data_IF_213808633805
#
_entry.id   IF_213808633805
#
_cell.length_a   1.000
_cell.length_b   1.000
_cell.length_c   1.000
_cell.angle_alpha   90.00
_cell.angle_beta   90.00
_cell.angle_gamma   90.00
#
_symmetry.space_group_name_H-M   'P 1'
#
loop_
_entity.id
_entity.type
_entity.pdbx_description
1 polymer ?
#
# COMPACT_ATOMS: atom_id res chain seq x y z
N UNK A 1 -10.56 -64.83 3.87
CA UNK A 1 -11.42 -65.67 2.86
C UNK A 1 -12.66 -64.20 2.60
N UNK A 2 -12.80 -63.48 1.72
CA UNK A 2 -13.42 -62.08 1.24
C UNK A 2 -14.74 -63.26 1.32
N UNK A 3 -15.77 -62.38 0.70
CA UNK A 3 -16.20 -61.28 0.16
C UNK A 3 -17.20 -60.26 0.74
N UNK A 4 -17.01 -58.73 0.40
CA UNK A 4 -17.35 -58.32 -0.47
C UNK A 4 -19.26 -57.84 -1.23
N UNK A 5 -20.09 -57.18 -0.76
CA UNK A 5 -20.84 -56.60 -1.57
C UNK A 5 -21.39 -54.98 -1.58
N UNK A 6 -20.96 -54.21 -2.78
CA UNK A 6 -21.77 -52.83 -3.14
C UNK A 6 -22.95 -52.68 -3.26
N UNK A 7 -23.38 -51.19 -2.40
CA UNK A 7 -25.00 -50.72 -3.30
C UNK A 7 -24.86 -49.01 -3.63
N UNK A 8 -25.38 -48.84 -4.89
CA UNK A 8 -25.17 -47.56 -5.33
C UNK A 8 -26.00 -47.05 -4.78
N UNK A 9 -25.33 -45.43 -4.96
CA UNK A 9 -26.62 -44.38 -4.34
C UNK A 9 -26.98 -43.62 -5.42
N UNK A 10 -28.16 -43.80 -6.11
CA UNK A 10 -28.73 -42.87 -6.99
C UNK A 10 -30.35 -42.54 -6.52
N UNK A 11 -30.35 -40.92 -6.24
CA UNK A 11 -32.04 -40.44 -6.07
C UNK A 11 -31.01 -39.03 -4.95
N UNK A 12 -30.78 -38.40 -6.09
CA UNK A 12 -31.29 -36.72 -5.29
C UNK A 12 -31.05 -36.10 -6.17
N UNK A 13 -32.55 -35.96 -7.26
CA UNK A 13 -33.00 -35.40 -8.14
C UNK A 13 -34.48 -35.19 -7.94
N UNK A 14 -34.72 -34.45 -7.06
CA UNK A 14 -36.13 -33.82 -7.31
C UNK A 14 -36.74 -32.92 -5.47
N UNK A 15 -36.13 -31.78 -5.67
CA UNK A 15 -36.70 -30.77 -4.48
C UNK A 15 -35.54 -29.64 -5.16
N UNK A 16 -35.95 -28.84 -6.34
CA UNK A 16 -35.61 -27.91 -6.69
C UNK A 16 -36.78 -26.87 -7.28
N UNK A 17 -38.01 -26.78 -6.45
CA UNK A 17 -39.11 -26.22 -7.02
C UNK A 17 -40.13 -25.70 -6.04
N UNK A 18 -39.92 -24.55 -5.21
CA UNK A 18 -40.23 -23.38 -4.73
C UNK A 18 -39.55 -22.48 -3.64
N UNK A 19 -38.58 -21.51 -4.24
CA UNK A 19 -38.15 -20.60 -3.26
C UNK A 19 -38.89 -19.06 -3.36
N UNK A 20 -39.40 -18.47 -2.39
CA UNK A 20 -40.14 -17.17 -2.53
C UNK A 20 -39.41 -16.45 -2.93
N UNK A 21 -39.42 -14.96 -3.97
CA UNK A 21 -38.88 -14.16 -4.77
C UNK A 21 -38.45 -13.47 -3.27
N UNK A 22 -37.19 -12.60 -3.32
CA UNK A 22 -36.23 -12.40 -2.98
C UNK A 22 -37.04 -11.57 -1.86
N UNK A 23 -37.39 -10.67 -0.65
CA UNK A 23 -37.86 -9.75 -0.10
C UNK A 23 -37.07 -8.44 -0.35
N UNK A 24 -38.20 -7.47 -0.98
CA UNK A 24 -37.28 -6.21 -1.44
C UNK A 24 -36.41 -5.54 -0.63
N UNK A 25 -34.84 -5.13 -0.65
CA UNK A 25 -34.11 -4.64 0.00
C UNK A 25 -34.79 -2.80 -0.31
N UNK A 26 -35.20 -2.33 1.16
CA UNK A 26 -35.95 -1.16 0.67
C UNK A 26 -34.21 0.11 0.85
N UNK A 27 -34.73 0.81 -0.46
CA UNK A 27 -34.13 1.99 -0.65
C UNK A 27 -33.07 2.46 0.23
N UNK A 28 -31.61 2.33 -0.35
CA UNK A 28 -30.36 3.14 -0.40
C UNK A 28 -30.25 4.06 -1.68
N UNK A 29 -30.32 5.51 -1.22
CA UNK A 29 -29.87 6.70 -1.88
C UNK A 29 -29.24 6.65 -3.00
N UNK A 30 -28.39 5.78 -2.95
CA UNK A 30 -27.45 5.46 -3.93
C UNK A 30 -27.68 4.12 -5.32
N UNK A 31 -27.97 4.16 -6.23
CA UNK A 31 -27.86 2.91 -6.65
C UNK A 31 -26.38 2.32 -6.93
N UNK A 32 -26.16 0.94 -6.32
CA UNK A 32 -25.08 0.54 -5.96
C UNK A 32 -24.36 0.41 -7.50
N UNK A 33 -23.13 1.02 -7.63
CA UNK A 33 -22.47 0.87 -9.10
C UNK A 33 -22.29 -0.35 -9.34
N UNK A 34 -22.90 -0.54 -10.95
CA UNK A 34 -22.75 -2.51 -11.19
C UNK A 34 -20.87 -2.61 -10.87
N UNK A 35 -20.60 -3.72 -10.92
CA UNK A 35 -19.61 -4.25 -10.89
C UNK A 35 -18.92 -3.89 -12.38
N UNK A 36 -17.36 -3.84 -12.26
CA UNK A 36 -16.41 -3.38 -13.71
C UNK A 36 -17.12 -1.97 -14.43
N UNK A 37 -17.83 -1.31 -13.93
CA UNK A 37 -18.47 -0.22 -14.64
C UNK A 37 -17.47 0.59 -14.76
N UNK A 38 -17.69 2.23 -15.29
CA UNK A 38 -17.02 3.30 -14.95
C UNK A 38 -17.29 3.88 -13.92
N UNK A 39 -18.39 3.73 -12.90
CA UNK A 39 -18.47 3.90 -11.82
C UNK A 39 -17.65 3.07 -10.85
N UNK A 40 -17.71 2.06 -11.06
CA UNK A 40 -17.08 0.95 -10.18
C UNK A 40 -15.32 1.43 -10.02
N UNK A 41 -15.20 1.63 -10.82
CA UNK A 41 -13.15 1.98 -11.34
C UNK A 41 -13.51 3.30 -10.36
N UNK A 42 -14.30 4.69 -10.89
CA UNK A 42 -14.27 5.68 -9.86
C UNK A 42 -14.54 6.11 -8.53
N UNK A 43 -15.15 4.71 -8.03
CA UNK A 43 -15.55 4.37 -6.90
C UNK A 43 -14.33 4.18 -6.18
N UNK A 44 -13.36 2.91 -7.02
CA UNK A 44 -12.03 2.37 -6.62
C UNK A 44 -10.97 3.80 -6.67
N UNK A 45 -11.28 4.57 -7.41
CA UNK A 45 -10.24 5.94 -7.50
C UNK A 45 -10.14 7.00 -6.30
N UNK A 46 -11.61 6.86 -6.23
CA UNK A 46 -11.93 8.03 -4.87
C UNK A 46 -11.72 6.90 -3.74
N UNK A 47 -12.01 6.29 -3.53
CA UNK A 47 -11.36 5.02 -2.40
C UNK A 47 -10.06 4.88 -2.35
N UNK A 48 -9.57 4.77 -2.89
CA UNK A 48 -7.83 5.03 -3.06
C UNK A 48 -7.25 6.00 -2.51
N UNK A 49 -7.43 7.35 -2.99
CA UNK A 49 -7.41 8.84 -2.88
C UNK A 49 -7.80 8.61 -1.66
N UNK A 50 -8.55 8.74 -0.50
CA UNK A 50 -9.06 8.99 0.14
C UNK A 50 -8.66 7.83 1.23
N UNK A 51 -8.08 6.90 1.09
CA UNK A 51 -7.59 5.93 1.54
C UNK A 51 -5.69 6.19 2.25
N UNK A 52 -4.72 6.31 0.75
CA UNK A 52 -3.64 6.80 1.21
C UNK A 52 -3.44 8.51 1.05
N UNK A 53 -4.13 9.42 1.14
CA UNK A 53 -4.17 10.77 1.08
C UNK A 53 -3.47 10.56 2.82
N UNK A 54 -4.42 10.71 3.72
CA UNK A 54 -4.66 10.79 5.00
C UNK A 54 -3.90 9.96 5.87
N UNK A 55 -3.87 8.82 5.50
CA UNK A 55 -2.65 7.68 5.80
C UNK A 55 -1.00 8.06 5.99
N UNK A 56 -1.08 8.15 4.78
CA UNK A 56 0.83 9.29 4.54
C UNK A 56 0.55 10.10 5.07
N UNK A 57 -0.01 11.12 5.12
CA UNK A 57 -0.02 12.63 5.84
C UNK A 57 0.10 12.56 7.39
N UNK A 58 -0.61 11.29 8.15
CA UNK A 58 -0.62 11.47 9.60
C UNK A 58 1.04 10.68 9.54
N UNK A 59 1.73 9.99 8.74
CA UNK A 59 2.65 9.80 9.41
C UNK A 59 4.35 10.48 8.56
N UNK A 60 3.49 11.39 7.84
CA UNK A 60 4.39 12.79 8.09
C UNK A 60 5.74 13.22 9.13
N UNK A 61 5.25 13.53 10.45
CA UNK A 61 6.04 13.38 11.30
C UNK A 61 7.06 12.64 11.51
N UNK A 62 7.38 11.21 11.11
CA UNK A 62 7.99 10.22 11.01
C UNK A 62 9.28 10.71 9.42
N UNK A 63 8.59 10.35 8.52
CA UNK A 63 9.29 10.58 7.43
C UNK A 63 10.06 12.11 7.40
N UNK A 64 9.54 13.43 7.96
CA UNK A 64 10.61 14.61 8.34
C UNK A 64 11.85 13.88 8.97
N UNK A 65 11.62 12.97 10.05
CA UNK A 65 13.08 12.73 10.82
C UNK A 65 13.69 11.70 10.00
N UNK A 66 13.04 10.83 9.49
CA UNK A 66 13.83 9.78 8.93
C UNK A 66 14.46 10.75 7.10
N UNK A 67 14.32 11.65 6.47
CA UNK A 67 14.75 12.51 5.37
C UNK A 67 16.24 13.09 5.76
N UNK A 68 15.71 13.61 7.21
CA UNK A 68 16.87 14.69 8.02
C UNK A 68 18.14 13.75 8.10
N UNK A 69 17.97 12.53 8.63
CA UNK A 69 18.75 11.71 9.61
C UNK A 69 19.44 11.17 7.81
N UNK A 70 18.81 10.86 6.72
CA UNK A 70 19.72 10.49 5.74
C UNK A 70 20.47 11.39 4.81
N UNK A 71 20.16 12.86 5.49
CA UNK A 71 21.20 13.64 5.04
C UNK A 71 22.39 14.00 5.77
N UNK A 72 22.12 13.80 7.31
CA UNK A 72 22.57 14.14 8.29
C UNK A 72 22.60 13.00 9.53
N UNK A 73 23.08 11.62 9.66
CA UNK A 73 22.47 10.68 10.87
C UNK A 73 22.89 11.23 12.09
N UNK A 74 23.37 12.30 12.52
CA UNK A 74 23.74 13.25 13.54
C UNK A 74 22.94 13.70 14.05
N UNK A 75 22.30 14.03 13.30
CA UNK A 75 21.08 15.48 13.73
C UNK A 75 20.09 14.66 15.01
N UNK A 76 19.86 13.44 15.34
CA UNK A 76 18.82 13.32 16.15
C UNK A 76 19.10 11.96 16.35
N UNK A 77 19.16 11.46 17.78
CA UNK A 77 19.63 9.85 18.26
C UNK A 77 18.05 9.15 18.05
N UNK A 78 16.83 9.55 18.23
CA UNK A 78 15.25 8.93 18.06
C UNK A 78 14.19 10.14 17.42
N UNK A 79 13.45 9.53 17.40
CA UNK A 79 11.70 10.37 16.55
C UNK A 79 11.61 11.33 17.47
N UNK A 80 11.33 10.68 19.02
CA UNK A 80 11.16 12.10 19.78
C UNK A 80 12.03 13.02 20.31
N UNK A 81 13.43 12.85 19.99
CA UNK A 81 14.15 13.36 20.47
C UNK A 81 14.14 14.96 18.71
N UNK A 82 14.41 14.52 17.52
CA UNK A 82 14.00 14.78 16.67
C UNK A 82 12.54 16.22 16.36
N UNK A 83 11.49 15.23 17.09
CA UNK A 83 10.48 16.13 16.98
C UNK A 83 9.99 17.24 18.17
N UNK A 84 10.73 16.62 19.20
CA UNK A 84 11.22 17.91 20.53
C UNK A 84 12.24 19.16 20.10
N UNK A 85 12.96 18.45 19.41
CA UNK A 85 14.33 19.63 18.82
C UNK A 85 13.64 20.76 17.69
N UNK A 86 13.07 19.97 16.78
CA UNK A 86 12.25 20.75 15.52
C UNK A 86 11.21 22.06 16.39
N UNK A 87 10.21 21.10 17.26
CA UNK A 87 9.20 22.33 17.51
C UNK A 87 9.80 22.86 18.37
N UNK A 88 11.06 22.91 19.30
CA UNK A 88 11.67 24.08 20.05
C UNK A 88 12.32 25.10 18.88
N UNK A 89 13.23 24.61 17.65
CA UNK A 89 14.13 25.24 16.94
C UNK A 89 13.67 25.84 15.84
N UNK A 90 12.26 25.67 15.34
CA UNK A 90 11.81 26.03 14.22
C UNK A 90 10.69 26.70 14.04
N UNK A 91 9.84 26.78 15.50
CA UNK A 91 8.73 27.34 15.74
C UNK A 91 7.50 26.82 15.62
N UNK A 92 7.40 25.25 16.30
CA UNK A 92 6.41 25.28 16.87
C UNK A 92 6.02 23.95 16.68
N UNK A 93 4.21 23.09 16.37
CA UNK A 93 4.27 22.17 16.51
C UNK A 93 4.04 21.84 14.99
N UNK A 94 3.65 22.37 14.25
CA UNK A 94 3.15 22.29 13.01
C UNK A 94 4.74 22.17 11.98
N UNK A 95 5.64 22.44 12.23
CA UNK A 95 6.99 22.08 11.55
C UNK A 95 7.54 20.66 11.86
N UNK A 96 6.43 20.14 12.48
CA UNK A 96 7.12 18.68 12.15
C UNK A 96 5.91 17.71 11.31
N UNK A 97 5.14 18.98 10.73
CA UNK A 97 4.36 18.42 9.30
C UNK A 97 4.76 19.16 8.35
N UNK A 98 5.85 19.24 8.27
CA UNK A 98 6.99 19.98 7.06
C UNK A 98 7.35 19.25 5.80
N UNK A 99 6.43 19.70 4.38
CA UNK A 99 6.27 18.57 3.98
C UNK A 99 4.53 17.40 3.65
N UNK A 100 3.93 17.91 4.27
CA UNK A 100 2.86 17.67 4.37
C UNK A 100 1.82 17.55 3.26
N UNK A 101 1.55 19.21 2.55
CA UNK A 101 0.69 19.54 1.62
C UNK A 101 1.80 18.61 0.39
N UNK A 102 2.43 18.31 0.14
CA UNK A 102 3.24 17.38 -0.96
C UNK A 102 2.64 15.71 -0.55
N UNK A 103 3.31 15.55 0.20
CA UNK A 103 2.66 13.74 0.91
C UNK A 103 1.14 13.65 0.35
N UNK A 104 0.36 14.78 1.01
CA UNK A 104 -0.89 14.39 1.01
C UNK A 104 -1.76 14.60 -0.73
N UNK A 105 -0.89 15.51 -1.29
CA UNK A 105 -1.57 15.87 -2.88
C UNK A 105 -0.74 14.37 -3.44
N UNK A 106 0.28 13.77 -3.57
CA UNK A 106 1.52 12.73 -4.09
C UNK A 106 0.42 11.27 -3.65
N UNK A 107 -0.23 11.05 -2.17
CA UNK A 107 -0.22 10.17 -2.07
C UNK A 107 -1.92 9.69 -2.20
N UNK A 108 -2.08 10.64 -2.41
CA UNK A 108 -4.02 11.33 -2.92
C UNK A 108 -3.82 10.68 -4.51
N UNK A 109 -3.00 10.91 -5.07
CA UNK A 109 -3.18 10.76 -6.86
C UNK A 109 -2.51 9.36 -6.94
N UNK A 110 -1.66 9.13 -6.52
CA UNK A 110 -0.75 7.65 -5.82
C UNK A 110 -2.61 6.44 -5.80
N UNK A 111 -2.60 6.96 -4.81
CA UNK A 111 -4.03 5.89 -3.90
C UNK A 111 -4.74 5.74 -5.19
N UNK A 112 -4.96 7.47 -5.97
CA UNK A 112 -6.28 7.15 -6.45
C UNK A 112 -5.85 6.23 -7.99
N UNK A 113 -4.67 6.24 -8.68
CA UNK A 113 -4.62 5.07 -9.62
C UNK A 113 -4.23 4.00 -9.54
N UNK A 114 -3.50 4.03 -7.89
CA UNK A 114 -3.42 2.40 -7.80
C UNK A 114 -4.39 1.17 -7.76
N UNK A 115 -5.50 1.98 -6.99
CA UNK A 115 -6.76 1.26 -6.13
C UNK A 115 -7.58 1.13 -7.80
N UNK A 116 -7.82 2.29 -7.96
CA UNK A 116 -8.25 2.20 -9.79
C UNK A 116 -8.38 1.73 -10.04
N UNK A 117 -6.87 2.07 -10.48
CA UNK A 117 -5.95 1.29 -11.89
C UNK A 117 -5.63 -0.66 -11.71
N UNK A 118 -5.52 -1.18 -10.30
CA UNK A 118 -5.49 -2.32 -9.55
C UNK A 118 -6.75 -2.63 -10.52
N UNK A 119 -7.84 -2.12 -9.88
CA UNK A 119 -9.21 -3.15 -10.23
C UNK A 119 -9.36 -2.83 -11.65
N UNK A 120 -9.17 -2.15 -12.47
CA UNK A 120 -9.33 -2.07 -13.81
C UNK A 120 -8.04 -3.04 -14.70
N UNK A 121 -6.86 -3.32 -14.19
CA UNK A 121 -6.07 -4.23 -14.79
C UNK A 121 -6.18 -5.48 -14.11
N UNK A 122 -6.87 -5.24 -12.86
CA UNK A 122 -7.44 -6.96 -12.56
C UNK A 122 -8.46 -7.73 -13.53
N UNK A 123 -9.69 -6.47 -13.73
CA UNK A 123 -10.70 -7.04 -14.35
C UNK A 123 -10.08 -7.57 -16.04
N UNK A 124 -9.27 -6.72 -16.54
CA UNK A 124 -9.18 -6.44 -18.40
C UNK A 124 -7.89 -7.97 -18.16
N UNK A 125 -7.26 -8.10 -17.29
CA UNK A 125 -6.35 -9.33 -17.38
C UNK A 125 -6.93 -10.61 -17.60
N UNK A 126 -8.13 -10.60 -16.36
CA UNK A 126 -8.87 -11.70 -16.39
C UNK A 126 -9.78 -12.08 -17.41
N UNK A 127 -10.04 -10.80 -18.27
CA UNK A 127 -10.73 -11.12 -19.73
C UNK A 127 -10.17 -11.75 -20.48
N UNK A 128 -8.68 -11.42 -20.59
CA UNK A 128 -7.70 -11.89 -21.80
C UNK A 128 -7.35 -13.76 -21.47
N UNK A 129 -8.21 -14.33 -20.73
CA UNK A 129 -7.80 -16.00 -20.14
C UNK A 129 -9.21 -16.28 -20.33
N UNK A 130 -9.37 -17.83 -20.16
CA UNK A 130 -10.06 -18.40 -19.87
C UNK A 130 -10.75 -18.50 -18.54
N UNK A 131 -12.12 -18.60 -18.10
CA UNK A 131 -12.24 -18.30 -16.40
C UNK A 131 -10.94 -19.37 -15.49
N UNK A 132 -11.05 -20.70 -16.11
CA UNK A 132 -10.72 -21.75 -15.27
C UNK A 132 -8.91 -21.39 -15.47
N UNK A 133 -8.40 -20.92 -16.62
CA UNK A 133 -7.04 -20.15 -16.36
C UNK A 133 -7.17 -18.77 -15.48
N UNK A 134 -7.90 -17.99 -15.79
CA UNK A 134 -7.86 -17.17 -14.20
C UNK A 134 -7.94 -17.38 -13.43
N UNK A 135 -8.64 -18.71 -13.06
CA UNK A 135 -8.72 -18.67 -11.37
C UNK A 135 -7.39 -18.84 -11.11
N UNK A 136 -7.21 -20.13 -11.65
CA UNK A 136 -5.19 -21.09 -11.69
C UNK A 136 -4.20 -20.12 -11.90
N UNK A 137 -4.05 -19.16 -12.32
CA UNK A 137 -2.89 -18.05 -11.89
C UNK A 137 -3.50 -16.79 -11.59
N UNK A 138 -4.68 -16.73 -10.75
CA UNK A 138 -4.86 -15.56 -10.03
C UNK A 138 -3.72 -14.66 -9.20
N UNK A 139 -3.32 -15.01 -9.04
CA UNK A 139 -1.80 -14.88 -7.99
C UNK A 139 -0.86 -13.78 -8.92
N UNK A 140 -0.90 -14.55 -10.27
CA UNK A 140 -0.20 -14.06 -11.79
C UNK A 140 -0.79 -13.08 -12.13
N UNK A 141 -2.14 -12.86 -12.26
CA UNK A 141 -2.92 -11.76 -12.73
C UNK A 141 -2.69 -10.52 -11.86
N UNK A 142 -2.93 -10.80 -10.27
CA UNK A 142 -2.43 -9.53 -9.13
C UNK A 142 -1.60 -9.21 -9.19
N UNK A 143 -0.17 -9.80 -9.22
CA UNK A 143 0.71 -9.17 -9.52
C UNK A 143 0.90 -8.35 -10.59
N UNK A 144 0.65 -8.70 -12.29
CA UNK A 144 0.56 -8.03 -12.79
C UNK A 144 -0.63 -6.68 -13.15
N UNK A 145 -1.11 -7.19 -12.56
CA UNK A 145 -2.19 -5.94 -12.35
C UNK A 145 -1.98 -4.75 -11.59
N UNK A 146 -1.32 -5.11 -10.02
CA UNK A 146 -0.57 -4.24 -9.18
C UNK A 146 0.75 -3.69 -9.83
N UNK A 147 1.20 -4.60 -10.78
CA UNK A 147 3.02 -3.85 -11.15
C UNK A 147 2.25 -2.54 -12.03
N UNK A 148 1.09 -2.82 -13.14
CA UNK A 148 1.01 -1.93 -13.98
C UNK A 148 -0.03 -0.80 -13.44
N UNK A 149 -1.00 -0.78 -12.10
CA UNK A 149 -1.47 0.42 -11.14
C UNK A 149 -0.41 0.93 -11.18
N UNK A 150 0.42 0.55 -10.21
CA UNK A 150 1.43 1.24 -9.26
C UNK A 150 2.63 1.92 -10.50
N UNK A 151 3.03 1.43 -11.72
CA UNK A 151 3.70 1.86 -12.63
C UNK A 151 2.86 3.70 -13.06
N UNK A 152 1.40 3.92 -13.37
CA UNK A 152 0.71 4.75 -13.62
C UNK A 152 0.81 5.80 -12.39
N UNK A 153 0.70 4.86 -11.58
CA UNK A 153 0.61 5.91 -10.11
C UNK A 153 1.52 6.81 -9.56
N UNK A 154 2.50 5.76 -9.96
CA UNK A 154 3.88 6.74 -9.96
C UNK A 154 4.40 7.81 -10.65
N UNK A 155 3.80 7.92 -11.72
CA UNK A 155 4.05 9.24 -13.11
C UNK A 155 3.53 10.38 -11.94
N UNK A 156 2.34 9.76 -11.37
CA UNK A 156 1.84 11.60 -10.50
C UNK A 156 2.02 11.62 -9.36
N UNK A 157 2.95 10.63 -8.81
CA UNK A 157 3.43 10.90 -7.29
C UNK A 157 4.60 11.33 -7.20
N UNK A 158 5.63 11.11 -8.43
CA UNK A 158 7.33 11.19 -8.65
C UNK A 158 7.35 13.04 -8.28
N UNK A 159 6.66 13.64 -8.92
CA UNK A 159 7.10 15.34 -8.43
C UNK A 159 6.74 15.72 -7.15
N UNK A 160 5.47 15.09 -6.63
CA UNK A 160 5.36 15.24 -5.19
C UNK A 160 6.40 14.49 -4.10
N UNK A 161 6.97 13.42 -4.73
CA UNK A 161 7.52 12.67 -3.80
C UNK A 161 9.31 14.17 -3.69
N UNK A 162 9.34 14.27 -4.88
CA UNK A 162 10.61 15.29 -5.68
C UNK A 162 10.70 16.45 -4.42
N UNK A 163 9.37 17.13 -4.25
CA UNK A 163 8.67 18.40 -3.48
C UNK A 163 9.32 17.96 -1.98
N UNK A 164 8.38 16.98 -1.64
CA UNK A 164 8.76 16.54 -0.28
C UNK A 164 9.52 16.33 0.03
N UNK A 165 10.62 15.37 -0.39
CA UNK A 165 11.80 15.73 -0.19
C UNK A 165 12.86 16.53 0.04
N UNK A 166 12.50 17.54 -1.19
CA UNK A 166 13.21 18.82 -1.13
C UNK A 166 13.18 19.58 0.03
N UNK A 167 12.02 19.77 0.48
CA UNK A 167 11.04 20.22 1.94
C UNK A 167 11.42 19.66 2.89
N UNK A 168 11.55 18.34 3.20
CA UNK A 168 11.75 18.18 4.55
C UNK A 168 13.16 17.49 4.83
N UNK A 169 14.76 17.56 3.43
CA UNK A 169 15.61 17.60 3.65
C UNK A 169 16.40 18.87 4.25
N UNK A 170 15.54 20.37 3.58
CA UNK A 170 16.38 21.54 4.06
C UNK A 170 16.04 21.81 5.39
N UNK A 171 17.42 22.04 5.91
CA UNK A 171 17.50 22.43 7.54
C UNK A 171 17.33 24.31 7.39
N UNK A 172 17.02 24.74 8.09
CA UNK A 172 16.40 26.11 8.30
C UNK A 172 17.33 26.66 7.65
N UNK A 173 17.46 27.55 7.06
CA UNK A 173 16.24 28.49 6.56
C UNK A 173 14.61 27.58 5.87
N UNK A 174 13.70 27.35 6.04
CA UNK A 174 13.03 26.58 5.46
C UNK A 174 13.17 26.96 3.74
N UNK A 175 12.61 25.44 2.44
CA UNK A 175 12.91 25.69 1.20
C UNK A 175 11.85 26.63 0.91
N UNK A 176 10.81 26.64 1.71
CA UNK A 176 9.34 27.36 1.28
C UNK A 176 8.54 27.35 1.97
N UNK A 177 7.40 28.12 2.14
CA UNK A 177 6.52 28.09 2.94
C UNK A 177 5.27 27.16 2.67
N UNK A 178 5.04 27.19 1.39
CA UNK A 178 3.59 25.42 1.15
C UNK A 178 4.32 25.10 0.10
N UNK A 179 3.62 23.84 -0.33
CA UNK A 179 4.18 23.11 -1.43
C UNK A 179 3.56 23.82 -2.97
N UNK A 180 3.39 24.78 -3.05
CA UNK A 180 3.05 25.33 -4.25
C UNK A 180 4.47 26.63 -4.67
N UNK A 181 4.69 27.16 -3.57
CA UNK A 181 6.10 27.72 -3.56
C UNK A 181 6.99 26.70 -3.99
N UNK A 182 7.04 25.53 -2.79
CA UNK A 182 7.90 24.31 -3.47
C UNK A 182 8.06 24.18 -4.36
N UNK A 183 7.13 24.06 -5.26
CA UNK A 183 6.64 23.53 -6.93
C UNK A 183 7.06 24.49 -7.61
N UNK A 184 7.18 25.83 -7.74
CA UNK A 184 7.61 27.52 -8.35
C UNK A 184 9.18 27.44 -7.87
N UNK A 185 9.21 27.18 -6.76
CA UNK A 185 10.76 27.40 -7.14
C UNK A 185 11.85 26.45 -7.40
N UNK A 186 11.35 25.09 -7.60
CA UNK A 186 12.06 23.86 -8.11
C UNK A 186 11.82 23.93 -9.60
N UNK A 187 10.59 24.30 -10.29
CA UNK A 187 10.22 24.39 -11.51
C UNK A 187 11.27 25.39 -12.29
N UNK A 188 11.50 26.71 -11.19
CA UNK A 188 11.78 27.47 -12.08
C UNK A 188 13.42 28.21 -11.97
N UNK A 189 13.78 27.26 -10.98
CA UNK A 189 15.37 27.01 -10.85
C UNK A 189 15.87 25.73 -11.64
N UNK A 190 15.44 24.23 -11.61
CA UNK A 190 15.37 23.46 -12.28
C UNK A 190 15.00 22.38 -13.31
N UNK A 191 13.86 23.38 -13.90
CA UNK A 191 13.39 23.20 -15.03
C UNK A 191 12.08 21.53 -14.44
N UNK A 192 10.93 21.43 -15.61
CA UNK A 192 9.69 20.76 -15.50
C UNK A 192 10.68 19.31 -14.56
N UNK A 193 11.55 19.09 -15.77
CA UNK A 193 12.49 17.02 -15.69
C UNK A 193 13.11 17.37 -14.51
N UNK A 194 13.33 17.90 -13.72
CA UNK A 194 13.94 18.09 -12.50
C UNK A 194 12.87 16.91 -11.57
N UNK A 195 11.74 17.33 -11.41
CA UNK A 195 10.85 16.58 -10.71
C UNK A 195 10.53 14.82 -10.84
N UNK A 196 11.06 14.38 -12.44
CA UNK A 196 11.03 13.33 -12.44
C UNK A 196 12.77 12.45 -12.24
N UNK A 197 13.85 13.24 -12.08
CA UNK A 197 15.17 12.92 -11.62
C UNK A 197 15.28 10.97 -11.02
N UNK A 198 14.00 11.43 -9.64
CA UNK A 198 13.97 9.95 -8.81
C UNK A 198 13.05 9.35 -9.27
N UNK A 199 12.34 8.83 -11.10
CA UNK A 199 11.32 8.21 -11.12
C UNK A 199 11.67 6.86 -11.11
N UNK A 200 13.18 6.50 -11.73
CA UNK A 200 13.44 4.95 -11.78
C UNK A 200 13.58 4.54 -9.96
N UNK A 201 14.54 5.01 -9.36
CA UNK A 201 14.74 4.56 -8.12
C UNK A 201 13.26 4.28 -7.04
N UNK A 202 12.56 5.02 -7.64
CA UNK A 202 10.65 5.19 -7.12
C UNK A 202 10.30 3.86 -7.48
N UNK A 203 10.15 3.81 -9.16
CA UNK A 203 9.55 2.20 -9.22
C UNK A 203 10.41 1.14 -8.79
N UNK A 204 11.73 1.07 -8.95
CA UNK A 204 12.35 0.05 -8.09
C UNK A 204 11.71 -0.38 -6.97
N UNK A 205 11.70 0.31 -5.81
CA UNK A 205 10.97 0.54 -4.52
C UNK A 205 9.37 0.17 -4.76
N UNK A 206 8.83 1.03 -5.32
CA UNK A 206 7.06 1.24 -5.19
C UNK A 206 6.55 0.09 -5.82
N UNK A 207 7.00 -0.26 -6.88
CA UNK A 207 6.09 -1.58 -7.92
C UNK A 207 6.57 -2.87 -7.29
N UNK A 208 7.39 -3.27 -6.46
CA UNK A 208 7.42 -4.54 -5.73
C UNK A 208 7.06 -4.46 -4.75
N UNK A 209 6.83 -3.33 -3.92
CA UNK A 209 5.78 -3.42 -3.02
C UNK A 209 4.59 -3.67 -2.97
N UNK A 210 4.26 -2.54 -3.62
CA UNK A 210 2.50 -2.92 -4.24
C UNK A 210 2.03 -4.11 -4.80
N UNK A 211 3.06 -5.17 -5.52
CA UNK A 211 2.58 -6.19 -5.65
C UNK A 211 2.52 -7.53 -4.57
N UNK A 212 3.52 -6.86 -3.98
CA UNK A 212 3.62 -7.99 -2.52
C UNK A 212 2.30 -7.87 -1.82
N UNK A 213 2.17 -6.06 -1.85
CA UNK A 213 1.14 -5.70 -0.95
C UNK A 213 -0.61 -6.19 -1.37
N UNK A 214 -0.80 -5.98 -2.32
CA UNK A 214 -1.97 -6.62 -2.94
C UNK A 214 -2.38 -8.01 -2.81
N UNK A 215 -1.14 -8.48 -3.77
CA UNK A 215 -1.37 -9.90 -3.87
C UNK A 215 -1.38 -10.72 -2.40
N UNK A 216 -0.79 -10.23 -1.37
CA UNK A 216 -0.46 -10.89 -0.46
C UNK A 216 -1.83 -10.35 0.66
N UNK A 217 -2.86 -9.20 0.21
CA UNK A 217 -3.63 -8.89 0.73
C UNK A 217 -5.17 -9.80 0.31
N UNK A 218 -5.08 -10.23 -1.05
CA UNK A 218 -6.30 -10.93 -1.24
C UNK A 218 -6.29 -12.40 -1.00
N UNK A 219 -4.68 -13.18 -1.48
CA UNK A 219 -4.62 -14.29 -0.86
C UNK A 219 -5.01 -14.30 0.54
N UNK A 220 -4.50 -13.66 1.60
CA UNK A 220 -4.40 -13.66 3.00
C UNK A 220 -6.37 -13.59 3.36
N UNK A 221 -7.04 -12.79 2.51
CA UNK A 221 -8.33 -12.61 3.14
C UNK A 221 -9.10 -13.39 2.26
N UNK A 222 -8.48 -14.37 0.97
CA UNK A 222 -9.68 -15.53 0.65
C UNK A 222 -9.21 -16.39 1.76
N UNK A 223 -8.03 -16.48 2.49
CA UNK A 223 -7.72 -17.61 3.27
C UNK A 223 -8.32 -17.20 4.84
N UNK A 224 -8.61 -16.17 5.02
CA UNK A 224 -9.56 -15.68 5.94
C UNK A 224 -10.68 -16.45 5.88
N UNK A 225 -11.55 -15.77 4.84
CA UNK A 225 -13.11 -15.94 4.95
C UNK A 225 -13.44 -17.53 4.45
N UNK A 226 -12.35 -18.37 4.11
CA UNK A 226 -12.01 -19.90 3.93
C UNK A 226 -12.42 -20.62 4.93
N UNK A 227 -11.95 -19.82 6.54
CA UNK A 227 -12.11 -20.35 7.45
C UNK A 227 -12.73 -20.30 8.25
N UNK A 228 -13.55 -19.13 8.24
CA UNK A 228 -14.90 -18.39 8.75
C UNK A 228 -15.90 -19.52 8.52
N UNK A 229 -16.75 -19.51 9.53
CA UNK A 229 -18.23 -20.22 9.42
C UNK A 229 -19.57 -19.64 8.57
N UNK A 230 -19.28 -18.37 8.56
CA UNK A 230 -20.23 -17.51 7.27
C UNK A 230 -19.87 -17.22 5.97
N UNK A 231 -20.38 -17.39 5.30
CA UNK A 231 -19.83 -16.69 3.99
C UNK A 231 -20.22 -15.20 3.92
N UNK A 232 -19.26 -14.42 3.21
CA UNK A 232 -18.73 -13.19 2.89
C UNK A 232 -20.34 -12.34 2.78
N UNK A 233 -21.26 -13.07 1.69
CA UNK A 233 -22.43 -12.10 1.86
C UNK A 233 -23.58 -12.24 2.80
N UNK A 234 -23.30 -13.54 3.96
CA UNK A 234 -24.08 -13.47 5.31
C UNK A 234 -23.11 -13.04 6.29
N UNK A 235 -22.41 -11.81 6.16
CA UNK A 235 -21.70 -11.20 7.23
C UNK A 235 -21.64 -9.94 7.00
N UNK A 236 -21.94 -9.37 8.53
CA UNK A 236 -22.53 -7.51 8.53
C UNK A 236 -21.11 -6.61 7.37
N UNK A 237 -21.81 -5.58 7.17
CA UNK A 237 -20.60 -4.91 7.20
C UNK A 237 -19.38 -4.23 7.86
N UNK A 238 -19.54 -4.32 9.22
CA UNK A 238 -18.67 -4.42 10.07
C UNK A 238 -17.35 -5.13 9.93
N UNK A 239 -17.87 -6.69 10.04
CA UNK A 239 -17.31 -8.01 10.04
C UNK A 239 -16.67 -7.86 8.86
N UNK A 240 -17.18 -7.82 7.80
CA UNK A 240 -15.92 -7.56 6.34
C UNK A 240 -15.13 -6.73 6.26
N UNK A 241 -15.30 -5.79 6.52
CA UNK A 241 -14.64 -4.13 6.95
C UNK A 241 -13.01 -4.76 7.86
N UNK A 242 -13.64 -5.67 9.22
CA UNK A 242 -13.22 -6.45 10.25
C UNK A 242 -12.13 -7.53 8.97
N UNK A 243 -12.53 -7.94 8.43
CA UNK A 243 -11.64 -9.05 7.57
C UNK A 243 -10.49 -8.17 6.76
N UNK A 244 -10.74 -6.69 6.50
CA UNK A 244 -10.23 -6.41 5.81
C UNK A 244 -8.69 -5.74 6.17
N UNK A 245 -9.48 -5.14 7.50
CA UNK A 245 -8.63 -4.90 8.50
C UNK A 245 -7.21 -5.91 8.95
N UNK A 246 -7.66 -6.88 9.11
CA UNK A 246 -7.23 -7.93 9.56
C UNK A 246 -6.12 -8.45 8.67
N UNK A 247 -6.87 -8.24 7.33
CA UNK A 247 -5.93 -8.81 6.29
C UNK A 247 -5.08 -7.66 5.52
N UNK A 248 -5.35 -7.06 6.07
CA UNK A 248 -4.28 -5.62 6.10
C UNK A 248 -2.98 -5.76 7.24
N UNK A 249 -2.96 -6.12 7.95
CA UNK A 249 -2.11 -6.45 8.99
C UNK A 249 -1.38 -7.56 8.42
N UNK A 250 -1.78 -8.68 8.23
CA UNK A 250 -1.24 -9.67 7.86
C UNK A 250 -0.31 -9.77 6.85
N UNK A 251 -0.80 -9.01 6.06
CA UNK A 251 -0.46 -8.89 4.52
C UNK A 251 0.74 -7.69 4.74
N UNK A 252 0.77 -6.86 5.59
CA UNK A 252 1.79 -6.01 6.27
C UNK A 252 2.83 -6.60 6.58
N UNK A 253 2.54 -7.85 7.84
CA UNK A 253 3.69 -8.30 8.34
C UNK A 253 4.17 -9.51 7.49
N UNK A 254 3.77 -9.76 6.64
CA UNK A 254 4.69 -10.64 5.60
C UNK A 254 4.91 -9.48 4.43
N UNK A 255 4.72 -8.49 3.88
CA UNK A 255 5.44 -7.36 3.18
C UNK A 255 6.80 -7.12 3.96
N UNK A 256 6.60 -6.94 5.51
CA UNK A 256 7.81 -6.76 6.15
C UNK A 256 8.80 -7.33 6.07
N UNK A 257 8.13 -8.73 6.44
CA UNK A 257 9.42 -9.96 6.97
C UNK A 257 9.86 -10.25 5.44
N UNK A 258 9.37 -10.30 4.24
CA UNK A 258 10.02 -10.30 2.99
C UNK A 258 10.83 -9.50 2.70
N UNK A 259 10.54 -8.05 2.32
CA UNK A 259 11.30 -7.04 2.35
C UNK A 259 12.44 -6.57 3.39
N UNK A 260 12.09 -6.76 4.88
CA UNK A 260 13.33 -6.59 5.30
C UNK A 260 14.54 -6.65 5.44
N UNK A 261 15.57 -7.97 5.01
CA UNK A 261 16.79 -8.24 4.84
C UNK A 261 17.38 -7.32 3.77
N UNK A 262 16.61 -7.23 2.38
CA UNK A 262 17.25 -6.15 1.54
C UNK A 262 17.48 -4.59 2.05
N UNK A 263 16.17 -4.72 2.96
CA UNK A 263 15.94 -2.91 3.11
C UNK A 263 17.12 -2.32 4.51
N UNK A 264 17.42 -3.15 5.39
CA UNK A 264 18.27 -3.32 6.04
C UNK A 264 19.93 -3.03 5.50
N UNK A 265 20.13 -3.67 4.25
CA UNK A 265 21.25 -3.90 3.73
C UNK A 265 21.17 -2.45 2.58
N UNK A 266 20.60 -1.94 1.89
CA UNK A 266 20.04 -0.84 1.63
C UNK A 266 20.38 0.27 2.52
N UNK A 267 19.90 0.61 3.15
CA UNK A 267 20.27 1.02 4.46
C UNK A 267 21.31 1.33 4.95
N UNK A 268 21.92 0.35 5.52
CA UNK A 268 23.33 0.06 5.92
C UNK A 268 24.41 0.95 4.80
N UNK A 269 24.35 -0.18 3.78
CA UNK A 269 25.20 0.63 2.29
C UNK A 269 25.06 2.14 1.86
N UNK A 270 23.80 2.54 2.23
CA UNK A 270 23.48 4.48 1.96
C UNK A 270 24.37 5.00 3.10
N UNK A 271 24.25 4.46 4.63
CA UNK A 271 24.76 5.21 5.49
C UNK A 271 26.59 5.08 5.24
N UNK A 272 26.83 3.50 5.40
CA UNK A 272 28.44 2.99 5.30
C UNK A 272 29.25 2.88 4.29
N UNK A 273 28.78 3.21 3.18
CA UNK A 273 29.50 3.11 2.34
C UNK A 273 30.36 3.74 2.34
N UNK A 274 31.69 3.62 1.98
CA UNK A 274 32.88 4.77 1.66
C UNK A 274 33.18 5.20 0.06
N UNK A 275 33.48 5.82 0.31
CA UNK A 275 34.28 6.77 -0.88
C UNK A 275 35.04 5.69 -2.04
N UNK A 276 34.71 5.88 -2.82
CA UNK A 276 35.48 4.96 -4.15
C UNK A 276 35.04 3.08 -4.34
N UNK A 277 34.53 2.93 -2.93
CA UNK A 277 33.81 1.50 -2.75
C UNK A 277 32.61 1.21 -4.09
N UNK A 278 33.18 -0.21 -4.57
CA UNK A 278 31.75 -0.31 -5.19
C UNK A 278 30.67 -0.73 -4.21
N UNK A 279 29.36 -0.96 -4.76
CA UNK A 279 28.18 -1.51 -4.05
C UNK A 279 28.09 -2.76 -3.44
N UNK A 280 28.91 -3.81 -4.46
CA UNK A 280 29.48 -5.07 -4.14
C UNK A 280 30.43 -5.59 -3.28
N UNK A 281 31.45 -4.73 -3.31
CA UNK A 281 32.35 -4.39 -1.89
C UNK A 281 31.80 -4.31 -0.61
N UNK A 282 31.12 -3.07 -0.30
CA UNK A 282 30.05 -2.33 0.63
C UNK A 282 28.89 -3.53 1.00
N UNK A 283 28.44 -3.85 -0.10
CA UNK A 283 27.45 -4.86 0.73
C UNK A 283 27.82 -6.15 1.47
N UNK A 284 29.05 -6.64 0.71
CA UNK A 284 29.89 -8.26 1.29
C UNK A 284 30.25 -7.40 2.78
N UNK A 285 31.09 -6.17 3.07
CA UNK A 285 32.10 -5.81 3.93
C UNK A 285 30.80 -5.86 5.07
N UNK A 286 29.80 -4.87 4.99
CA UNK A 286 28.94 -4.84 5.89
C UNK A 286 27.89 -5.95 6.02
N UNK A 287 27.52 -7.35 5.44
CA UNK A 287 27.18 -8.25 5.52
C UNK A 287 28.60 -9.39 6.47
N UNK A 288 29.49 -9.64 6.00
CA UNK A 288 30.15 -9.60 7.04
C UNK A 288 30.44 -9.02 8.24
N UNK A 289 30.08 -8.24 8.59
CA UNK A 289 29.96 -7.53 9.70
C UNK A 289 28.94 -7.42 10.88
N UNK A 290 27.54 -7.71 9.89
CA UNK A 290 26.65 -7.65 10.51
C UNK A 290 25.75 -9.49 10.82
N UNK A 291 26.55 -10.00 9.83
CA UNK A 291 25.98 -11.31 9.66
C UNK A 291 24.42 -11.17 9.29
N UNK A 292 23.93 -12.85 8.68
CA UNK A 292 22.53 -13.16 8.77
C UNK A 292 21.09 -12.51 9.94
N UNK A 293 21.80 -12.48 11.12
CA UNK A 293 20.94 -12.30 12.29
C UNK A 293 20.85 -10.75 12.31
N UNK A 294 21.76 -9.68 11.75
CA UNK A 294 22.08 -8.80 11.83
C UNK A 294 20.79 -7.92 10.68
N UNK A 295 20.56 -8.46 9.72
CA UNK A 295 19.84 -8.20 8.49
C UNK A 295 18.14 -8.48 9.33
N UNK A 296 17.72 -8.66 10.51
CA UNK A 296 16.49 -8.98 10.99
C UNK A 296 16.13 -7.57 12.43
N UNK A 297 17.60 -7.15 12.41
CA UNK A 297 17.57 -5.90 12.89
C UNK A 297 16.49 -4.38 12.94
N UNK A 298 15.51 -4.20 13.59
CA UNK A 298 14.10 -3.81 13.55
C UNK A 298 12.94 -4.30 13.02
N UNK A 299 12.99 -5.55 12.59
CA UNK A 299 11.95 -5.90 12.25
C UNK A 299 10.34 -5.71 12.61
N UNK A 300 10.17 -5.94 14.01
CA UNK A 300 9.26 -5.75 14.86
C UNK A 300 9.02 -4.13 14.55
N UNK A 301 9.52 -3.29 14.95
CA UNK A 301 9.35 -1.83 14.24
C UNK A 301 8.70 -1.78 13.18
N UNK A 302 9.29 -1.82 11.94
CA UNK A 302 8.85 -2.08 10.50
C UNK A 302 7.35 -3.30 10.54
N UNK A 303 7.16 -4.05 10.88
CA UNK A 303 5.85 -4.79 11.28
C UNK A 303 4.76 -3.79 12.12
N UNK A 304 5.07 -3.27 13.11
CA UNK A 304 4.25 -2.12 13.65
C UNK A 304 3.82 -1.00 12.48
N UNK A 305 5.09 -0.30 12.34
CA UNK A 305 4.79 0.12 10.81
C UNK A 305 3.93 0.33 9.86
N UNK A 306 4.46 -0.40 8.87
CA UNK A 306 3.88 -1.20 7.76
C UNK A 306 2.75 -1.94 8.17
N UNK A 307 2.20 -3.05 8.86
CA UNK A 307 1.39 -3.59 9.53
C UNK A 307 -0.17 -2.82 9.40
N UNK A 308 0.20 -2.08 10.81
CA UNK A 308 -0.92 -0.52 10.86
C UNK A 308 -1.05 0.37 9.66
N UNK A 309 -0.10 0.76 8.85
CA UNK A 309 -0.29 1.56 7.73
C UNK A 309 -1.19 0.83 6.55
N UNK A 310 -0.91 -0.65 6.34
CA UNK A 310 -1.08 -1.03 5.24
C UNK A 310 -2.88 -1.63 5.69
N UNK A 311 -3.12 -1.72 7.33
CA UNK A 311 -4.29 -2.10 7.74
C UNK A 311 -5.22 -0.96 7.92
N UNK A 312 -4.67 0.32 7.77
CA UNK A 312 -5.94 1.52 7.64
C UNK A 312 -5.90 2.07 6.46
N UNK A 313 -4.99 1.52 5.76
CA UNK A 313 -5.54 2.23 4.20
C UNK A 313 -6.18 0.88 3.49
N UNK A 314 -6.43 -0.10 4.12
CA UNK A 314 -7.48 -1.20 3.55
C UNK A 314 -8.78 -0.90 4.23
N UNK A 315 -8.79 -0.53 5.54
CA UNK A 315 -9.85 -0.18 6.42
C UNK A 315 -10.81 0.83 5.74
N UNK A 316 -10.02 2.53 5.80
CA UNK A 316 -10.57 3.05 5.09
C UNK A 316 -11.00 2.89 3.86
N UNK A 317 -10.14 2.02 2.70
CA UNK A 317 -10.59 2.07 1.33
C UNK A 317 -12.12 1.29 1.61
N UNK A 318 -11.67 0.00 2.22
CA UNK A 318 -13.07 -1.03 2.04
C UNK A 318 -14.44 -0.22 2.79
N UNK A 319 -14.39 0.44 4.09
CA UNK A 319 -14.98 1.34 4.56
C UNK A 319 -15.92 2.10 3.41
N UNK A 320 -14.98 3.07 2.62
CA UNK A 320 -15.06 3.84 1.68
C UNK A 320 -16.36 2.93 0.69
N UNK A 321 -15.93 1.75 0.33
CA UNK A 321 -16.27 1.47 -0.87
C UNK A 321 -18.01 0.45 -0.09
N UNK A 322 -17.88 0.51 0.82
CA UNK A 322 -19.23 -0.06 1.28
C UNK A 322 -20.12 0.85 1.46
N UNK A 323 -19.91 2.29 2.10
CA UNK A 323 -20.56 3.17 2.47
C UNK A 323 -21.18 4.02 0.94
N UNK A 324 -20.69 2.98 -0.42
CA UNK A 324 -21.34 3.48 -2.01
C UNK A 324 -21.84 2.70 -2.45
N UNK A 325 -22.05 1.43 -1.25
CA UNK A 325 -23.13 -0.15 -1.61
C UNK A 325 -21.82 -0.69 -2.51
N UNK A 326 -20.58 -0.55 -2.50
CA UNK A 326 -19.87 -1.85 -3.11
C UNK A 326 -19.54 -3.19 -2.44
N UNK A 327 -19.38 -4.17 -2.59
CA UNK A 327 -18.45 -5.26 -1.57
C UNK A 327 -17.02 -4.86 -1.40
N UNK A 328 -16.49 -5.13 -0.12
CA UNK A 328 -15.29 -5.07 0.78
C UNK A 328 -14.25 -5.89 -0.51
N UNK A 329 -13.16 -6.21 -0.43
CA UNK A 329 -11.86 -6.68 -1.12
C UNK A 329 -12.01 -8.18 -0.65
N UNK A 330 -11.69 -8.87 -1.35
CA UNK A 330 -11.28 -10.23 -1.42
C UNK A 330 -12.71 -10.76 -1.12
#
# INVERSE_FOLDING_TARGET
MLPLFFHPIHSFSSRVSSLPPPMSQNSSIFNSPKLYSPDYYAACTIGGLVACGPTHSAVTPLDLVKCRRQVDSSLYKSNLEGWRQIIKTEGGVGKIFTGVGATAIGYSMQGAFKYGGYEFFKHQYSQLVSPETAHQYRTGIFLAASASAEFIADIFLCPWEAIKVRQQTAMPPPFARNVFEAYSKMVGAEGFASLYKGITPLWCRQIPYTMCKFTSFERIVEMIYARLPKPKREMSQLGQIGVSFAGGYLAGILCAVVSHPADVMVSKVNNERKKGESMMEATSRIYAKIGFPGLWNGLAVRILMIGTLTSFQWLIYDSFKATVGLPTTG
#
